data_IF_260746247583
#
_entry.id   IF_260746247583
#
_cell.length_a   1.000
_cell.length_b   1.000
_cell.length_c   1.000
_cell.angle_alpha   90.00
_cell.angle_beta   90.00
_cell.angle_gamma   90.00
#
_symmetry.space_group_name_H-M   'P 1'
#
loop_
_entity.id
_entity.type
_entity.pdbx_description
1 polymer ?
#
# COMPACT_ATOMS: atom_id res chain seq x y z
N UNK A 1 -20.91 16.08 -5.69
CA UNK A 1 -19.87 15.17 -5.19
C UNK A 1 -19.65 14.45 -4.83
N UNK A 2 -19.97 13.95 -3.07
CA UNK A 2 -20.04 12.72 -2.22
C UNK A 2 -20.16 11.54 -2.82
N UNK A 3 -21.69 11.48 -3.40
CA UNK A 3 -22.50 10.23 -3.55
C UNK A 3 -21.13 9.67 -4.99
N UNK A 4 -20.50 10.67 -5.68
CA UNK A 4 -19.80 9.30 -6.75
C UNK A 4 -18.61 8.93 -6.14
N UNK A 5 -17.97 9.46 -4.99
CA UNK A 5 -16.73 8.68 -4.16
C UNK A 5 -17.28 7.26 -2.99
N UNK A 6 -18.40 8.01 -3.03
CA UNK A 6 -18.89 6.82 -1.95
C UNK A 6 -19.44 5.81 -3.02
N UNK A 7 -19.85 6.10 -4.21
CA UNK A 7 -19.99 4.84 -5.01
C UNK A 7 -18.28 3.69 -5.67
N UNK A 8 -17.66 4.92 -5.84
CA UNK A 8 -16.26 4.70 -5.94
C UNK A 8 -15.36 3.89 -4.98
N UNK A 9 -15.43 4.50 -3.54
CA UNK A 9 -15.19 3.53 -2.33
C UNK A 9 -15.77 2.30 -2.50
N UNK A 10 -17.04 2.02 -2.64
CA UNK A 10 -17.79 0.91 -2.31
C UNK A 10 -17.84 -0.18 -3.67
N UNK A 11 -17.28 0.24 -4.54
CA UNK A 11 -16.73 -0.20 -5.70
C UNK A 11 -15.53 -1.11 -5.51
N UNK A 12 -14.52 -0.50 -4.86
CA UNK A 12 -13.26 -0.49 -4.98
C UNK A 12 -13.23 -1.73 -3.45
N UNK A 13 -13.72 -1.17 -2.85
CA UNK A 13 -14.35 -2.50 -1.45
C UNK A 13 -14.96 -3.68 -2.12
N UNK A 14 -15.47 -3.55 -2.85
CA UNK A 14 -16.13 -5.04 -3.52
C UNK A 14 -14.78 -6.18 -4.54
N UNK A 15 -14.59 -4.86 -4.97
CA UNK A 15 -13.52 -5.67 -5.83
C UNK A 15 -12.11 -6.37 -5.05
N UNK A 16 -11.64 -5.18 -4.28
CA UNK A 16 -10.73 -5.57 -2.77
C UNK A 16 -10.80 -6.91 -2.13
N UNK A 17 -12.66 -6.97 -1.74
CA UNK A 17 -12.89 -8.44 -1.45
C UNK A 17 -12.87 -9.36 -2.20
N UNK A 18 -13.58 -9.24 -3.35
CA UNK A 18 -13.48 -10.61 -4.51
C UNK A 18 -11.70 -11.03 -4.32
N UNK A 19 -11.07 -10.49 -4.72
CA UNK A 19 -9.53 -10.63 -4.77
C UNK A 19 -8.83 -10.83 -3.19
N UNK A 20 -9.18 -10.61 -2.43
CA UNK A 20 -8.81 -10.92 -1.17
C UNK A 20 -8.29 -12.22 -1.11
N UNK A 21 -8.59 -13.33 -1.52
CA UNK A 21 -8.21 -14.49 -1.42
C UNK A 21 -7.41 -14.47 -2.38
N UNK A 22 -6.03 -14.65 -2.35
CA UNK A 22 -5.00 -14.80 -3.18
C UNK A 22 -4.88 -16.21 -3.83
N UNK A 23 -5.79 -16.29 -5.47
CA UNK A 23 -6.15 -17.42 -5.85
C UNK A 23 -4.65 -18.38 -6.24
N UNK A 24 -3.36 -17.40 -6.19
CA UNK A 24 -2.14 -17.84 -6.62
C UNK A 24 -1.44 -18.06 -5.09
N UNK A 25 -0.84 -19.42 -5.12
CA UNK A 25 -0.08 -19.87 -3.78
C UNK A 25 1.09 -18.87 -3.87
N UNK A 26 1.32 -18.04 -2.90
CA UNK A 26 2.56 -17.42 -2.58
C UNK A 26 3.15 -18.21 -2.17
N UNK A 27 4.26 -18.85 -2.70
CA UNK A 27 5.75 -18.97 -2.02
C UNK A 27 6.13 -18.14 -0.87
N UNK A 28 6.81 -19.31 -0.05
CA UNK A 28 7.27 -18.17 1.19
C UNK A 28 8.27 -16.99 0.90
N UNK A 29 8.75 -17.27 0.16
CA UNK A 29 10.17 -15.94 -0.53
C UNK A 29 9.02 -15.01 -1.01
N UNK A 30 8.37 -15.05 -2.19
CA UNK A 30 7.46 -14.15 -2.57
C UNK A 30 6.64 -13.17 -1.03
N UNK A 31 5.98 -13.89 0.04
CA UNK A 31 5.70 -13.08 0.87
C UNK A 31 6.95 -12.25 1.86
N UNK A 32 8.01 -13.11 1.74
CA UNK A 32 9.31 -12.03 2.38
C UNK A 32 9.61 -11.17 2.07
N UNK A 33 9.96 -11.42 0.79
CA UNK A 33 9.90 -10.71 -0.53
C UNK A 33 9.40 -8.72 -0.39
N UNK A 34 8.02 -9.15 -0.38
CA UNK A 34 6.60 -7.94 -0.22
C UNK A 34 6.70 -8.01 0.91
N UNK A 35 7.16 -8.23 2.06
CA UNK A 35 7.48 -7.33 3.20
C UNK A 35 8.84 -6.86 3.33
N UNK A 36 10.08 -7.03 2.72
CA UNK A 36 10.65 -6.03 2.84
C UNK A 36 10.86 -4.98 1.77
N UNK A 37 10.08 -5.77 0.63
CA UNK A 37 9.43 -4.11 0.23
C UNK A 37 8.71 -3.08 1.00
N UNK A 38 7.80 -3.65 1.74
CA UNK A 38 7.10 -2.61 2.58
C UNK A 38 7.84 -1.69 3.45
N UNK A 39 8.70 -2.45 3.75
CA UNK A 39 9.74 -1.79 5.15
C UNK A 39 10.80 -1.21 4.27
N UNK A 40 11.49 -1.60 2.88
CA UNK A 40 12.07 -0.60 2.17
C UNK A 40 11.11 0.53 1.82
N UNK A 41 9.86 0.68 1.48
CA UNK A 41 9.23 2.15 1.05
C UNK A 41 9.14 3.17 1.87
N UNK A 42 8.62 2.67 3.43
CA UNK A 42 8.34 3.05 4.76
C UNK A 42 9.72 3.91 5.24
N UNK A 43 10.89 3.18 5.29
CA UNK A 43 12.31 3.83 4.90
C UNK A 43 12.81 4.95 4.40
N UNK A 44 12.22 4.79 2.84
CA UNK A 44 12.34 5.45 2.42
C UNK A 44 11.24 7.00 2.20
N UNK A 45 10.53 7.07 2.57
CA UNK A 45 9.86 7.74 2.69
C UNK A 45 10.06 8.31 3.80
N UNK A 46 10.23 7.45 5.00
CA UNK A 46 10.67 8.37 6.33
C UNK A 46 12.14 9.00 6.35
N UNK A 47 12.74 8.48 5.62
CA UNK A 47 14.02 9.99 4.98
C UNK A 47 14.06 10.75 4.36
N UNK A 48 12.77 10.63 3.17
CA UNK A 48 12.27 12.10 1.96
C UNK A 48 11.90 12.73 3.53
N UNK A 49 10.77 12.64 4.20
CA UNK A 49 10.40 13.37 5.20
C UNK A 49 11.18 14.23 6.08
N UNK A 50 12.25 13.08 6.66
CA UNK A 50 13.52 13.77 7.71
C UNK A 50 14.42 14.42 6.59
N UNK A 51 14.98 14.37 5.62
CA UNK A 51 15.64 15.09 4.98
C UNK A 51 14.85 16.08 4.16
N UNK A 52 13.52 16.55 3.53
CA UNK A 52 13.00 17.69 3.73
C UNK A 52 12.92 18.16 5.33
N UNK A 53 12.45 18.22 6.49
CA UNK A 53 12.93 18.59 7.22
C UNK A 53 13.88 19.74 7.75
N UNK A 54 15.29 18.81 7.56
CA UNK A 54 16.76 19.40 7.70
C UNK A 54 16.73 20.21 6.58
N UNK A 55 16.23 20.35 5.16
CA UNK A 55 16.50 21.55 4.64
C UNK A 55 15.59 22.43 4.39
N UNK A 56 14.91 22.61 4.87
CA UNK A 56 13.99 23.60 5.35
C UNK A 56 13.82 24.11 7.38
N UNK A 57 14.70 23.20 7.57
CA UNK A 57 15.33 24.27 9.09
C UNK A 57 16.40 24.46 9.00
#
# INVERSE_FOLDING_TARGET
MASSLYRLVRKIREINHRYSKPHIVMSRGVKISLMALRVYLLLLVGLFVYKFILILS
#
